data_IF_446632505510
#
_entry.id   IF_446632505510
#
_cell.length_a   1.000
_cell.length_b   1.000
_cell.length_c   1.000
_cell.angle_alpha   90.00
_cell.angle_beta   90.00
_cell.angle_gamma   90.00
#
_symmetry.space_group_name_H-M   'P 1'
#
loop_
_entity.id
_entity.type
_entity.pdbx_description
1 polymer ?
#
# COMPACT_ATOMS: atom_id res chain seq x y z
N UNK A 1 34.94 -32.07 -1.76
CA UNK A 1 35.06 -31.52 -0.51
C UNK A 1 34.87 -31.55 0.94
N UNK A 2 34.42 -33.17 1.05
CA UNK A 2 34.72 -33.46 2.15
C UNK A 2 35.50 -33.99 3.06
N UNK A 3 37.16 -34.05 2.47
CA UNK A 3 38.46 -34.01 2.86
C UNK A 3 38.53 -32.93 4.05
N UNK A 4 38.19 -31.39 4.16
CA UNK A 4 38.11 -30.62 5.03
C UNK A 4 37.26 -30.52 6.06
N UNK A 5 36.14 -30.89 6.19
CA UNK A 5 35.42 -30.77 7.21
C UNK A 5 35.58 -31.88 7.94
N UNK A 6 36.22 -32.85 7.68
CA UNK A 6 36.38 -34.66 8.47
C UNK A 6 38.06 -34.08 9.44
N UNK A 7 38.31 -33.41 9.26
CA UNK A 7 39.54 -33.18 10.43
C UNK A 7 39.14 -31.98 11.47
N UNK A 8 37.92 -31.30 11.11
CA UNK A 8 37.29 -30.40 11.95
C UNK A 8 36.30 -31.20 13.00
N UNK A 9 35.89 -32.63 12.43
CA UNK A 9 35.06 -33.24 13.07
C UNK A 9 35.97 -34.96 14.04
N UNK A 10 37.11 -34.48 13.75
CA UNK A 10 38.28 -35.57 14.68
C UNK A 10 38.15 -34.95 16.17
N UNK A 11 38.19 -35.87 16.98
CA UNK A 11 37.95 -35.40 18.65
C UNK A 11 39.73 -34.86 19.03
N UNK A 12 39.43 -33.64 19.34
CA UNK A 12 41.39 -33.42 19.17
C UNK A 12 41.23 -33.42 21.01
N UNK A 13 41.91 -34.22 21.53
CA UNK A 13 41.77 -33.93 23.07
C UNK A 13 42.47 -32.38 23.59
N UNK A 14 42.50 -32.36 25.07
CA UNK A 14 42.40 -31.49 25.68
C UNK A 14 43.41 -30.28 25.03
N UNK A 15 42.92 -29.25 24.83
CA UNK A 15 43.36 -27.77 24.09
C UNK A 15 43.04 -27.74 23.11
N UNK A 16 41.29 -27.77 22.15
CA UNK A 16 40.67 -27.08 21.56
C UNK A 16 41.10 -25.85 21.34
N UNK A 17 41.05 -24.71 20.28
CA UNK A 17 41.01 -23.49 20.17
C UNK A 17 39.59 -22.96 20.09
N UNK A 18 39.58 -21.99 20.70
CA UNK A 18 37.76 -21.11 20.01
C UNK A 18 37.46 -21.02 19.03
N UNK A 19 38.35 -20.52 18.06
CA UNK A 19 37.95 -20.91 16.74
C UNK A 19 37.81 -21.88 15.96
N UNK A 20 38.76 -23.05 16.11
CA UNK A 20 37.65 -24.69 15.89
C UNK A 20 36.06 -24.58 16.64
N UNK A 21 36.02 -24.11 17.44
CA UNK A 21 34.59 -24.84 18.33
C UNK A 21 33.58 -23.76 17.60
N UNK A 22 34.02 -22.77 17.34
CA UNK A 22 33.02 -21.19 16.06
C UNK A 22 33.04 -22.18 14.89
N UNK A 23 34.00 -22.60 13.85
CA UNK A 23 33.65 -22.75 12.80
C UNK A 23 33.11 -24.25 12.85
N UNK A 24 33.30 -25.55 13.66
CA UNK A 24 32.04 -26.51 14.27
C UNK A 24 30.87 -25.97 14.16
N UNK A 25 30.43 -25.23 14.80
CA UNK A 25 29.41 -24.54 15.23
C UNK A 25 28.78 -23.71 14.01
N UNK A 26 29.46 -23.04 13.44
CA UNK A 26 28.84 -22.63 12.02
C UNK A 26 28.23 -24.00 11.04
N UNK A 27 29.43 -24.96 10.93
CA UNK A 27 29.19 -25.96 10.03
C UNK A 27 27.90 -26.91 10.58
N UNK A 28 27.92 -27.15 11.70
CA UNK A 28 26.50 -27.80 11.88
C UNK A 28 25.34 -26.62 12.15
N UNK A 29 25.46 -25.56 11.71
CA UNK A 29 24.43 -24.76 11.69
C UNK A 29 23.61 -25.21 10.15
N UNK A 30 24.83 -24.87 9.09
CA UNK A 30 24.61 -25.19 7.71
C UNK A 30 24.22 -26.16 7.62
N UNK A 31 24.61 -27.13 8.14
CA UNK A 31 23.75 -28.48 8.15
C UNK A 31 22.50 -28.68 8.56
N UNK A 32 22.48 -28.49 9.30
CA UNK A 32 20.77 -28.38 10.28
C UNK A 32 20.23 -27.13 9.16
N UNK A 33 20.61 -26.01 8.46
CA UNK A 33 19.71 -25.44 7.69
C UNK A 33 19.51 -26.19 6.31
N UNK A 34 20.85 -26.55 5.98
CA UNK A 34 20.81 -27.52 4.72
C UNK A 34 19.04 -28.51 4.84
N UNK A 35 19.66 -29.45 6.25
CA UNK A 35 18.43 -30.54 6.26
C UNK A 35 16.99 -29.72 6.15
N UNK A 36 16.78 -29.47 6.87
CA UNK A 36 15.26 -28.52 6.78
C UNK A 36 14.86 -27.80 5.41
N UNK A 37 15.86 -27.54 4.44
CA UNK A 37 15.54 -27.24 3.01
C UNK A 37 15.07 -28.43 2.27
N UNK A 38 16.18 -29.55 2.71
CA UNK A 38 16.00 -30.52 1.85
C UNK A 38 14.55 -31.45 2.14
N UNK A 39 13.73 -30.65 3.76
CA UNK A 39 12.17 -31.17 3.95
C UNK A 39 11.34 -30.90 2.88
N UNK A 40 11.47 -29.99 2.65
CA UNK A 40 11.04 -29.53 0.95
C UNK A 40 11.02 -30.49 -0.07
N UNK A 41 9.45 -30.93 -0.68
CA UNK A 41 9.29 -31.55 -1.77
C UNK A 41 9.93 -31.70 -3.21
N UNK A 42 9.87 -30.13 -3.53
CA UNK A 42 10.73 -29.80 -4.94
C UNK A 42 12.20 -30.05 -4.85
N UNK A 43 12.81 -30.16 -3.22
CA UNK A 43 14.26 -29.84 -3.38
C UNK A 43 14.66 -31.39 -3.23
N UNK A 44 15.84 -31.90 -3.44
CA UNK A 44 16.42 -33.17 -3.42
C UNK A 44 17.95 -32.93 -2.78
N UNK A 45 18.55 -31.76 -2.85
CA UNK A 45 19.70 -31.23 -1.91
C UNK A 45 19.43 -29.79 -1.93
N UNK A 46 20.29 -29.78 -0.74
CA UNK A 46 20.31 -27.93 -0.54
C UNK A 46 22.01 -28.01 0.10
N UNK A 47 22.94 -26.85 -0.45
CA UNK A 47 23.86 -26.33 0.24
C UNK A 47 23.74 -24.95 0.86
N UNK A 48 24.02 -24.94 1.56
CA UNK A 48 24.62 -23.84 2.80
C UNK A 48 25.40 -23.36 2.79
N UNK A 49 26.08 -21.93 2.93
CA UNK A 49 27.04 -21.52 3.40
C UNK A 49 26.67 -19.93 4.27
N UNK A 50 26.98 -20.24 5.03
CA UNK A 50 27.35 -18.71 5.58
C UNK A 50 28.55 -18.09 6.12
N UNK A 51 28.11 -16.83 6.24
CA UNK A 51 29.16 -15.83 5.85
C UNK A 51 28.93 -15.22 7.52
N UNK A 52 28.86 -15.65 8.60
CA UNK A 52 29.38 -14.98 10.09
C UNK A 52 30.41 -14.17 10.16
N UNK A 53 29.49 -12.81 10.64
CA UNK A 53 31.10 -11.81 10.76
C UNK A 53 31.54 -12.12 12.11
N UNK A 54 32.86 -11.92 12.43
CA UNK A 54 33.14 -11.67 13.85
C UNK A 54 32.75 -10.29 14.89
N UNK A 55 32.27 -11.04 15.78
CA UNK A 55 31.92 -10.09 16.68
C UNK A 55 33.03 -9.35 17.09
N UNK A 56 33.30 -7.47 17.25
CA UNK A 56 34.27 -6.73 17.55
C UNK A 56 33.43 -5.88 18.15
N UNK A 57 33.74 -5.29 20.00
CA UNK A 57 33.28 -4.52 20.61
C UNK A 57 34.01 -2.88 20.27
N UNK A 58 34.52 -2.96 19.36
CA UNK A 58 35.36 -1.79 19.10
C UNK A 58 34.60 -1.38 17.41
N UNK A 59 34.17 -2.32 16.55
CA UNK A 59 33.55 -1.64 15.09
C UNK A 59 31.87 -0.84 15.48
N UNK A 60 32.07 0.14 15.18
CA UNK A 60 31.17 1.00 14.91
C UNK A 60 30.08 0.78 13.98
N UNK A 61 30.34 -0.08 13.32
CA UNK A 61 29.62 -0.67 12.27
C UNK A 61 29.81 -1.98 12.60
N UNK A 62 28.54 -2.90 13.20
CA UNK A 62 28.72 -4.43 12.89
C UNK A 62 28.46 -4.77 11.45
N UNK A 63 29.17 -5.81 11.22
CA UNK A 63 28.96 -6.42 9.65
C UNK A 63 27.64 -7.31 9.78
N UNK A 64 26.97 -7.13 9.04
CA UNK A 64 25.97 -8.31 8.84
C UNK A 64 25.98 -9.41 8.37
N UNK A 65 25.16 -10.26 8.92
CA UNK A 65 25.60 -11.73 8.07
C UNK A 65 24.74 -11.76 6.81
N UNK A 66 25.72 -12.75 5.82
CA UNK A 66 25.06 -13.18 4.23
C UNK A 66 24.89 -14.64 4.30
N UNK A 67 24.12 -15.31 3.49
CA UNK A 67 23.93 -16.77 3.17
C UNK A 67 23.64 -16.86 1.51
N UNK A 68 24.58 -17.94 1.74
CA UNK A 68 24.69 -18.10 -0.25
C UNK A 68 23.96 -19.73 0.01
N UNK A 69 22.70 -20.00 -1.06
CA UNK A 69 22.11 -21.44 -0.93
C UNK A 69 22.37 -21.71 -2.27
N UNK A 70 22.40 -22.67 -2.87
CA UNK A 70 22.49 -23.95 -3.78
C UNK A 70 21.71 -24.72 -3.57
N UNK A 71 20.69 -24.71 -4.35
CA UNK A 71 19.31 -26.07 -4.49
C UNK A 71 19.48 -26.58 -5.60
N UNK A 72 18.92 -28.02 -5.21
CA UNK A 72 19.09 -29.21 -6.97
C UNK A 72 17.33 -29.69 -6.62
N UNK A 73 17.10 -29.13 -7.39
CA UNK A 73 15.74 -29.32 -7.99
C UNK A 73 15.33 -31.27 -7.49
N UNK A 74 14.27 -31.63 -7.48
CA UNK A 74 13.64 -33.04 -7.75
C UNK A 74 13.75 -33.46 -9.21
N UNK A 75 14.14 -34.60 -9.80
CA UNK A 75 13.31 -34.88 -10.96
C UNK A 75 12.07 -34.39 -11.34
N UNK A 76 12.09 -33.81 -12.38
CA UNK A 76 10.17 -33.41 -12.79
C UNK A 76 10.17 -32.53 -12.33
N UNK A 77 10.53 -31.76 -10.83
CA UNK A 77 9.73 -30.48 -10.24
C UNK A 77 10.74 -29.07 -10.88
N UNK A 78 9.91 -28.17 -11.09
CA UNK A 78 10.82 -26.81 -10.55
C UNK A 78 10.34 -26.39 -9.48
N UNK A 79 11.74 -25.29 -9.02
CA UNK A 79 11.43 -24.74 -8.03
C UNK A 79 10.54 -23.71 -8.55
N UNK A 80 9.76 -23.33 -7.75
CA UNK A 80 8.54 -22.43 -7.64
C UNK A 80 9.16 -20.87 -6.92
N UNK A 81 8.82 -19.81 -7.52
CA UNK A 81 8.97 -18.91 -6.64
C UNK A 81 8.86 -18.28 -5.02
N UNK A 82 7.58 -19.04 -4.37
CA UNK A 82 7.23 -18.96 -3.61
C UNK A 82 8.02 -20.37 -2.35
N UNK A 83 8.45 -21.12 -3.24
CA UNK A 83 9.41 -21.92 -2.52
C UNK A 83 11.11 -21.40 -2.26
N UNK A 84 11.15 -20.60 -3.20
CA UNK A 84 12.93 -19.57 -3.15
C UNK A 84 12.54 -18.66 -2.05
N UNK A 85 10.72 -18.22 -1.82
CA UNK A 85 10.96 -17.19 -0.79
C UNK A 85 10.56 -17.65 0.79
N UNK A 86 10.37 -18.97 0.86
CA UNK A 86 10.43 -19.82 1.58
C UNK A 86 11.63 -20.47 2.20
N UNK A 87 12.41 -20.98 1.54
CA UNK A 87 14.14 -20.69 1.99
C UNK A 87 14.86 -19.31 2.29
N UNK A 88 14.21 -18.31 1.66
CA UNK A 88 15.00 -17.22 1.99
C UNK A 88 14.60 -17.16 3.47
N UNK A 89 13.17 -17.06 4.26
CA UNK A 89 12.94 -16.77 5.08
C UNK A 89 13.53 -17.90 6.43
N UNK A 90 13.57 -19.10 6.28
CA UNK A 90 14.09 -19.97 6.91
C UNK A 90 15.52 -19.62 7.09
N UNK A 91 16.33 -19.49 5.94
CA UNK A 91 17.78 -18.89 6.43
C UNK A 91 17.85 -17.67 7.32
N UNK A 92 17.17 -16.70 6.72
CA UNK A 92 16.88 -15.35 7.15
C UNK A 92 16.44 -15.80 8.75
N UNK A 93 15.66 -16.39 8.97
CA UNK A 93 15.32 -17.01 10.75
C UNK A 93 16.24 -17.92 11.59
N UNK A 94 17.11 -18.17 10.62
CA UNK A 94 18.36 -19.39 10.94
C UNK A 94 19.22 -18.94 11.84
N UNK A 95 19.66 -17.65 11.65
CA UNK A 95 20.47 -16.74 12.12
C UNK A 95 20.15 -15.13 12.31
N UNK A 96 20.83 -15.43 13.58
CA UNK A 96 20.74 -13.75 14.29
C UNK A 96 21.13 -12.83 13.48
N UNK A 97 20.67 -11.36 12.98
CA UNK A 97 20.55 -10.34 12.87
C UNK A 97 20.77 -10.32 11.10
N UNK A 98 20.78 -11.50 10.60
CA UNK A 98 20.19 -12.38 9.14
C UNK A 98 18.94 -11.03 8.69
N UNK A 99 19.40 -10.42 6.94
CA UNK A 99 18.29 -9.67 6.60
C UNK A 99 18.07 -10.30 5.55
N UNK A 100 16.54 -10.92 5.07
CA UNK A 100 16.43 -11.46 3.89
C UNK A 100 17.04 -10.93 2.71
N UNK A 101 17.44 -10.19 2.40
CA UNK A 101 17.75 -9.29 1.27
C UNK A 101 19.69 -9.53 1.14
N UNK A 102 19.58 -10.38 2.12
CA UNK A 102 21.08 -10.91 2.39
C UNK A 102 22.05 -12.41 2.08
N UNK A 103 20.35 -12.86 1.97
CA UNK A 103 20.61 -14.44 1.36
C UNK A 103 20.47 -15.08 -0.27
N UNK A 104 21.37 -15.10 -1.17
CA UNK A 104 21.42 -15.51 -2.54
C UNK A 104 20.66 -16.90 -2.56
N UNK A 105 20.24 -17.42 -3.56
CA UNK A 105 19.72 -18.46 -3.89
C UNK A 105 19.44 -19.02 -5.40
N UNK A 106 20.54 -19.69 -5.52
CA UNK A 106 20.67 -20.65 -6.96
C UNK A 106 20.72 -21.98 -7.28
N UNK A 107 19.79 -21.75 -8.49
CA UNK A 107 19.86 -23.75 -8.87
C UNK A 107 21.39 -24.75 -8.84
N UNK A 108 21.30 -25.55 -8.98
CA UNK A 108 22.68 -26.32 -9.76
C UNK A 108 23.09 -25.99 -10.90
N UNK A 109 22.34 -25.49 -11.72
CA UNK A 109 22.15 -25.18 -13.45
C UNK A 109 23.11 -24.19 -13.53
N UNK A 110 22.93 -22.95 -12.08
CA UNK A 110 23.71 -21.66 -12.24
C UNK A 110 22.70 -20.74 -12.56
N UNK A 111 21.59 -20.85 -12.57
CA UNK A 111 19.84 -20.03 -12.55
C UNK A 111 19.60 -19.61 -11.45
N UNK A 112 20.07 -17.96 -11.32
CA UNK A 112 19.59 -17.01 -9.82
C UNK A 112 18.53 -17.07 -9.79
N UNK A 113 17.61 -18.05 -8.59
CA UNK A 113 16.54 -17.55 -8.16
C UNK A 113 15.80 -16.88 -7.18
N UNK A 114 16.73 -16.27 -6.18
CA UNK A 114 16.89 -14.86 -5.98
C UNK A 114 18.42 -14.20 -5.29
N UNK A 115 18.09 -12.73 -5.50
CA UNK A 115 19.71 -11.94 -5.43
C UNK A 115 19.49 -11.63 -4.44
N UNK A 116 19.84 -11.66 -3.32
CA UNK A 116 19.42 -10.61 -2.06
C UNK A 116 20.17 -9.30 -2.17
N UNK A 117 21.56 -9.07 -2.96
CA UNK A 117 21.82 -7.88 -3.49
C UNK A 117 21.31 -7.18 -4.55
N UNK A 118 19.91 -7.16 -4.91
CA UNK A 118 18.90 -6.40 -5.78
C UNK A 118 18.66 -5.54 -5.21
N UNK A 119 18.80 -4.23 -5.62
CA UNK A 119 18.42 -2.61 -4.78
C UNK A 119 16.58 -3.38 -5.58
N UNK A 120 15.78 -3.17 -4.66
CA UNK A 120 14.40 -3.27 -4.26
C UNK A 120 13.91 -2.74 -5.54
N UNK A 121 14.33 -1.78 -6.48
CA UNK A 121 13.65 -1.33 -7.66
C UNK A 121 14.06 -2.18 -8.59
N UNK A 122 14.96 -2.77 -8.43
CA UNK A 122 15.27 -4.10 -9.72
C UNK A 122 15.05 -5.21 -9.61
N UNK A 123 14.15 -5.15 -8.34
CA UNK A 123 13.58 -6.79 -7.54
C UNK A 123 12.44 -6.29 -8.79
N UNK A 124 11.67 -4.85 -8.18
CA UNK A 124 10.33 -4.67 -8.65
C UNK A 124 9.96 -5.07 -10.34
N UNK A 125 10.98 -4.48 -10.79
CA UNK A 125 10.97 -4.08 -12.33
C UNK A 125 11.35 -5.68 -12.94
N UNK A 126 11.44 -6.30 -12.34
CA UNK A 126 11.99 -7.49 -12.98
C UNK A 126 10.33 -8.56 -12.61
N UNK A 127 9.55 -8.20 -11.37
CA UNK A 127 8.37 -9.02 -11.17
C UNK A 127 7.29 -8.18 -12.34
N UNK A 128 7.71 -6.87 -12.35
CA UNK A 128 6.66 -6.29 -13.05
C UNK A 128 6.54 -7.01 -14.65
N UNK A 129 7.93 -6.99 -14.94
CA UNK A 129 7.97 -7.41 -16.74
C UNK A 129 7.54 -9.06 -16.55
N UNK A 130 7.63 -9.93 -15.71
CA UNK A 130 7.41 -11.60 -15.08
C UNK A 130 6.02 -11.22 -15.53
N UNK A 131 4.75 -10.12 -14.98
CA UNK A 131 3.46 -10.04 -14.77
C UNK A 131 3.14 -9.67 -16.43
N UNK A 132 3.99 -8.79 -16.58
CA UNK A 132 3.24 -8.49 -18.38
C UNK A 132 3.39 -9.49 -18.82
N UNK A 133 4.53 -10.48 -19.27
CA UNK A 133 5.14 -11.52 -20.16
C UNK A 133 3.93 -12.77 -19.85
N UNK A 134 3.94 -13.06 -18.68
CA UNK A 134 2.89 -14.27 -18.19
C UNK A 134 1.16 -13.47 -18.71
N UNK A 135 0.84 -12.19 -18.66
CA UNK A 135 -0.61 -11.73 -19.26
C UNK A 135 -0.19 -12.36 -20.98
N UNK A 136 0.80 -11.76 -21.17
CA UNK A 136 0.57 -12.32 -22.81
C UNK A 136 0.37 -13.50 -23.39
N UNK A 137 1.29 -14.38 -22.55
CA UNK A 137 1.34 -15.74 -23.11
C UNK A 137 -0.34 -16.35 -22.46
N UNK A 138 -1.01 -15.34 -21.47
CA UNK A 138 -2.38 -15.69 -21.66
C UNK A 138 -3.08 -15.59 -22.64
N UNK A 139 -3.26 -14.34 -22.92
CA UNK A 139 -3.69 -13.64 -24.03
C UNK A 139 -3.51 -14.51 -25.37
N UNK A 140 -1.96 -15.32 -25.80
CA UNK A 140 -1.72 -15.43 -26.79
C UNK A 140 -2.30 -16.77 -27.08
N UNK A 141 -2.63 -17.45 -25.57
CA UNK A 141 -3.51 -19.13 -25.53
C UNK A 141 -4.50 -18.97 -25.98
N UNK A 142 -5.29 -17.55 -25.06
CA UNK A 142 -6.73 -17.60 -25.72
C UNK A 142 -7.01 -17.30 -27.05
N UNK A 143 -6.71 -16.32 -27.79
CA UNK A 143 -6.20 -16.48 -28.95
C UNK A 143 -6.37 -17.76 -29.88
N UNK A 144 -4.99 -18.63 -29.78
CA UNK A 144 -4.81 -19.91 -29.92
C UNK A 144 -6.30 -20.85 -29.75
N UNK A 145 -6.93 -20.76 -28.75
CA UNK A 145 -7.96 -21.56 -28.27
C UNK A 145 -9.46 -21.35 -28.88
N UNK A 146 -9.09 -19.73 -30.11
CA UNK A 146 -10.47 -19.08 -30.97
C UNK A 146 -9.71 -19.96 -32.26
N UNK A 147 -8.63 -19.35 -32.49
CA UNK A 147 -8.02 -19.23 -34.38
C UNK A 147 -7.87 -20.81 -34.57
N UNK A 148 -7.15 -22.17 -33.66
CA UNK A 148 -6.58 -23.37 -33.89
C UNK A 148 -7.79 -24.06 -34.63
N UNK A 149 -9.28 -23.59 -34.17
CA UNK A 149 -10.60 -24.87 -34.74
C UNK A 149 -11.20 -24.26 -36.18
N UNK A 150 -10.49 -23.06 -36.36
CA UNK A 150 -10.91 -22.34 -38.08
C UNK A 150 -10.20 -22.62 -38.86
N UNK A 151 -9.06 -21.84 -38.04
CA UNK A 151 -8.00 -22.16 -39.36
C UNK A 151 -6.88 -23.23 -39.70
N UNK A 152 -6.71 -24.02 -38.73
CA UNK A 152 -6.00 -25.22 -38.36
C UNK A 152 -4.56 -24.52 -37.61
N UNK A 153 -3.85 -25.56 -37.33
CA UNK A 153 -2.45 -25.46 -36.63
C UNK A 153 -1.51 -24.87 -37.28
N UNK A 154 -0.87 -23.93 -37.60
CA UNK A 154 0.55 -23.08 -38.53
C UNK A 154 -0.42 -22.40 -39.55
N UNK A 155 -1.29 -22.49 -39.32
CA UNK A 155 -2.47 -21.25 -41.06
C UNK A 155 -2.40 -20.09 -40.08
N UNK A 156 -1.92 -19.37 -39.31
CA UNK A 156 -2.08 -18.05 -38.38
C UNK A 156 -0.75 -17.80 -37.54
N UNK A 157 -0.38 -16.73 -37.13
CA UNK A 157 0.85 -16.46 -36.14
C UNK A 157 0.30 -15.50 -35.60
N UNK A 158 0.24 -15.58 -34.40
CA UNK A 158 -0.53 -14.19 -33.32
C UNK A 158 0.83 -13.53 -32.38
N UNK A 159 0.73 -12.14 -32.32
CA UNK A 159 2.13 -11.59 -31.58
C UNK A 159 0.75 -10.86 -30.55
N UNK A 160 1.32 -10.96 -29.42
CA UNK A 160 0.44 -9.93 -28.45
C UNK A 160 1.22 -9.38 -27.76
N UNK A 161 1.15 -7.70 -27.80
CA UNK A 161 1.96 -6.67 -26.38
C UNK A 161 1.46 -6.73 -25.33
N UNK A 162 1.43 -6.06 -24.20
CA UNK A 162 0.66 -5.83 -23.18
C UNK A 162 1.75 -4.95 -22.63
N UNK A 163 1.26 -3.58 -22.27
CA UNK A 163 1.30 -2.46 -21.61
C UNK A 163 1.01 -2.25 -20.30
N UNK A 164 1.36 -2.55 -18.70
CA UNK A 164 0.22 -2.23 -18.01
C UNK A 164 0.82 -1.15 -17.32
N UNK A 165 0.55 -0.66 -15.92
CA UNK A 165 0.98 0.43 -15.18
C UNK A 165 0.73 -0.17 -13.73
N UNK A 166 1.78 0.24 -13.51
CA UNK A 166 2.25 -0.52 -12.02
C UNK A 166 2.24 0.68 -11.38
N UNK A 167 1.91 2.25 -11.32
CA UNK A 167 1.94 3.11 -10.32
C UNK A 167 0.51 3.20 -9.48
N UNK A 168 1.39 3.03 -8.21
CA UNK A 168 0.34 2.70 -6.78
C UNK A 168 -0.09 4.52 -6.58
N UNK A 169 -1.41 4.64 -6.40
CA UNK A 169 -1.53 5.63 -6.57
C UNK A 169 -2.93 5.59 -5.18
N UNK A 170 -2.70 6.13 -4.16
CA UNK A 170 -2.90 6.64 -3.02
C UNK A 170 -3.68 8.13 -2.51
N UNK A 171 -5.37 8.26 -2.55
CA UNK A 171 -6.09 9.87 -2.29
C UNK A 171 -6.66 9.87 -1.24
N UNK A 172 -6.71 10.67 -0.09
CA UNK A 172 -7.24 10.98 1.34
C UNK A 172 -8.16 11.97 0.16
N UNK A 173 -9.19 12.02 0.16
CA UNK A 173 -9.99 13.35 -0.28
C UNK A 173 -11.04 13.30 1.19
N UNK A 174 -10.74 14.93 1.68
CA UNK A 174 -11.82 15.42 2.41
C UNK A 174 -12.56 16.70 2.05
N UNK A 175 -14.15 16.19 1.93
CA UNK A 175 -15.18 16.95 1.55
C UNK A 175 -15.87 17.45 2.14
N UNK A 176 -16.15 18.76 2.63
CA UNK A 176 -17.29 19.00 3.46
C UNK A 176 -18.81 19.47 2.96
N UNK A 177 -19.95 19.45 3.36
CA UNK A 177 -21.05 19.66 2.47
C UNK A 177 -21.18 21.22 3.20
N UNK A 178 -21.88 22.03 1.84
CA UNK A 178 -21.84 23.41 2.17
C UNK A 178 -23.62 23.40 2.57
N UNK A 179 -24.53 22.82 2.47
CA UNK A 179 -26.28 22.80 2.19
C UNK A 179 -26.50 22.99 3.44
N UNK A 180 -26.18 21.63 4.53
CA UNK A 180 -26.21 21.44 5.84
C UNK A 180 -25.41 21.59 7.16
N UNK A 181 -25.07 23.16 7.49
CA UNK A 181 -24.39 23.41 8.65
C UNK A 181 -24.83 23.07 9.85
N UNK A 182 -24.60 22.70 10.41
CA UNK A 182 -25.19 21.60 11.77
C UNK A 182 -24.80 23.19 12.71
N UNK A 183 -25.55 24.21 13.22
CA UNK A 183 -25.19 25.19 14.34
C UNK A 183 -24.87 24.43 15.64
N UNK A 184 -23.40 24.52 16.05
CA UNK A 184 -23.22 23.60 17.52
C UNK A 184 -23.30 24.57 18.41
N UNK A 185 -22.94 25.72 18.27
CA UNK A 185 -23.25 26.95 19.65
C UNK A 185 -23.41 28.16 18.66
N UNK A 186 -24.34 28.86 19.63
CA UNK A 186 -24.75 30.02 18.88
C UNK A 186 -24.46 30.93 20.62
N UNK A 187 -23.61 32.14 20.41
CA UNK A 187 -24.10 33.31 21.68
C UNK A 187 -24.64 34.20 21.14
N UNK A 188 -25.86 34.76 21.87
CA UNK A 188 -26.31 35.71 21.03
C UNK A 188 -26.34 37.37 21.83
N UNK A 189 -25.53 38.25 22.28
CA UNK A 189 -25.54 39.76 22.97
C UNK A 189 -25.99 40.56 22.49
N UNK A 190 -27.71 40.63 22.78
CA UNK A 190 -28.76 41.77 22.77
C UNK A 190 -28.12 43.09 23.57
N UNK A 191 -28.16 43.83 23.76
CA UNK A 191 -28.58 45.21 24.45
C UNK A 191 -29.26 45.72 23.58
N UNK A 192 -30.32 46.40 24.40
CA UNK A 192 -31.31 47.07 24.09
C UNK A 192 -31.71 48.36 25.43
N UNK A 193 -31.02 49.50 24.82
CA UNK A 193 -31.45 50.36 25.80
C UNK A 193 -32.21 51.32 25.34
N UNK A 194 -33.55 51.54 25.91
CA UNK A 194 -34.33 52.56 25.73
C UNK A 194 -34.00 53.57 26.99
N UNK A 195 -33.62 54.41 26.66
CA UNK A 195 -33.12 55.86 27.56
C UNK A 195 -34.29 55.94 28.39
N UNK A 196 -33.69 56.09 29.53
CA UNK A 196 -34.03 56.45 30.60
C UNK A 196 -35.19 57.92 31.04
N UNK A 197 -36.53 57.43 30.68
CA UNK A 197 -37.60 58.82 31.57
C UNK A 197 -37.22 58.56 32.74
N UNK A 198 -37.03 59.98 33.46
CA UNK A 198 -36.66 59.64 35.06
C UNK A 198 -38.23 60.45 35.17
N UNK A 199 -38.85 59.65 35.35
CA UNK A 199 -40.51 59.73 35.97
C UNK A 199 -40.44 59.55 37.85
N UNK A 200 -40.56 60.69 37.98
CA UNK A 200 -40.57 61.12 39.42
C UNK A 200 -41.74 59.80 40.65
N UNK A 201 -41.16 59.35 41.61
CA UNK A 201 -41.51 58.86 42.71
C UNK A 201 -43.29 58.89 42.76
N UNK A 202 -43.97 57.89 42.52
CA UNK A 202 -45.48 57.15 42.06
C UNK A 202 -45.92 58.22 43.41
N UNK A 203 -46.92 58.92 43.65
CA UNK A 203 -47.44 59.65 44.61
C UNK A 203 -49.48 60.01 44.42
N UNK A 204 -49.69 58.88 44.89
CA UNK A 204 -50.96 59.78 45.75
C UNK A 204 -52.41 60.60 45.10
N UNK A 205 -52.32 60.70 43.45
CA UNK A 205 -53.63 61.17 42.68
C UNK A 205 -54.47 60.01 42.13
N UNK A 206 -54.10 58.31 42.15
CA UNK A 206 -54.50 57.71 41.09
C UNK A 206 -56.22 57.37 41.57
N UNK A 207 -56.76 57.97 42.09
CA UNK A 207 -58.30 57.79 42.48
C UNK A 207 -59.33 59.36 42.81
N UNK A 208 -59.36 59.70 41.79
CA UNK A 208 -60.64 60.69 41.29
C UNK A 208 -61.34 60.15 40.14
N UNK A 209 -62.72 60.16 40.22
CA UNK A 209 -63.56 59.88 39.20
C UNK A 209 -63.22 60.49 37.89
N UNK A 210 -62.87 60.36 36.89
CA UNK A 210 -63.01 61.20 35.32
C UNK A 210 -63.79 61.61 35.58
N UNK A 211 -63.55 63.46 35.67
CA UNK A 211 -64.45 64.82 35.67
C UNK A 211 -64.61 64.78 33.97
N UNK A 212 -66.16 65.37 33.56
CA UNK A 212 -65.68 65.44 31.99
C UNK A 212 -65.21 66.17 30.96
N UNK A 213 -64.83 65.72 29.92
CA UNK A 213 -64.16 65.69 28.59
C UNK A 213 -64.73 67.44 28.33
N UNK A 214 -63.73 67.94 28.97
CA UNK A 214 -63.63 69.42 28.58
C UNK A 214 -62.14 69.51 27.70
N UNK A 215 -62.95 68.84 25.83
CA UNK A 215 -61.88 69.40 24.98
C UNK A 215 -61.86 70.88 24.40
N UNK A 216 -60.93 71.24 24.78
CA UNK A 216 -60.76 73.11 24.48
C UNK A 216 -60.19 72.92 23.07
N UNK A 217 -61.43 72.84 21.69
CA UNK A 217 -61.07 72.92 20.71
C UNK A 217 -59.83 74.32 20.21
N UNK A 218 -58.74 73.90 20.02
CA UNK A 218 -57.76 74.65 19.56
C UNK A 218 -56.85 73.92 19.19
N UNK A 219 -56.25 73.42 17.90
CA UNK A 219 -55.25 72.64 17.36
C UNK A 219 -54.39 73.65 16.77
N UNK A 220 -53.44 73.93 17.73
CA UNK A 220 -52.28 74.36 17.60
C UNK A 220 -51.21 74.06 18.56
N UNK A 221 -50.21 72.98 17.81
CA UNK A 221 -49.35 73.07 18.78
C UNK A 221 -48.18 72.08 18.11
N UNK A 222 -47.24 71.68 17.21
CA UNK A 222 -46.40 71.19 17.23
C UNK A 222 -45.95 69.98 18.31
N UNK A 223 -46.69 68.90 18.53
CA UNK A 223 -45.86 67.71 19.37
C UNK A 223 -45.10 67.03 18.48
N UNK A 224 -44.07 67.47 18.52
CA UNK A 224 -42.61 66.82 18.52
C UNK A 224 -42.29 66.09 19.74
N UNK A 225 -42.46 64.51 19.16
CA UNK A 225 -42.16 63.52 20.25
C UNK A 225 -40.83 63.31 20.21
N UNK A 226 -39.70 63.85 21.12
CA UNK A 226 -38.77 64.04 21.39
C UNK A 226 -38.08 62.40 20.78
N UNK A 227 -37.06 62.08 19.99
CA UNK A 227 -36.84 60.65 19.57
C UNK A 227 -35.80 60.37 20.68
N UNK A 228 -36.56 59.33 21.66
CA UNK A 228 -35.36 59.38 23.10
C UNK A 228 -34.49 58.40 22.28
N UNK A 229 -33.14 58.71 22.48
CA UNK A 229 -31.88 57.85 21.74
C UNK A 229 -32.01 56.84 22.69
N UNK A 230 -32.62 55.61 21.52
CA UNK A 230 -32.43 54.03 22.12
C UNK A 230 -30.74 53.36 21.39
N UNK A 231 -30.06 52.74 22.18
CA UNK A 231 -29.35 52.28 21.59
C UNK A 231 -29.49 50.60 21.42
N UNK A 232 -29.47 50.08 20.68
CA UNK A 232 -29.47 48.79 19.97
C UNK A 232 -28.18 48.37 19.49
N UNK A 233 -27.72 46.89 20.09
CA UNK A 233 -26.41 46.44 19.72
C UNK A 233 -26.87 44.89 19.74
N UNK A 234 -26.95 44.39 18.19
CA UNK A 234 -26.59 42.85 18.65
C UNK A 234 -25.29 42.25 18.08
N UNK A 235 -24.41 41.46 19.30
CA UNK A 235 -23.73 40.94 18.84
C UNK A 235 -23.85 39.23 18.91
N UNK A 236 -23.78 38.44 17.20
CA UNK A 236 -23.65 37.09 17.45
C UNK A 236 -22.36 36.33 16.84
N UNK A 237 -22.18 35.15 17.83
CA UNK A 237 -21.22 34.43 17.39
C UNK A 237 -22.09 32.92 17.15
N UNK A 238 -21.45 32.37 15.85
CA UNK A 238 -21.77 31.33 15.64
C UNK A 238 -21.00 30.21 15.58
N UNK A 239 -20.67 28.87 16.24
CA UNK A 239 -20.05 27.84 15.57
C UNK A 239 -20.99 26.89 14.85
N UNK A 240 -20.39 26.22 13.68
CA UNK A 240 -21.09 25.48 12.90
C UNK A 240 -20.01 23.95 12.71
N UNK A 241 -20.88 23.03 12.85
CA UNK A 241 -20.23 21.71 12.61
C UNK A 241 -20.50 21.36 11.17
N UNK A 242 -19.85 20.92 10.25
CA UNK A 242 -20.06 20.90 8.63
C UNK A 242 -19.58 19.05 8.49
N UNK A 243 -20.60 18.54 7.70
CA UNK A 243 -20.48 17.17 7.32
C UNK A 243 -19.23 16.92 6.78
N UNK A 244 -18.29 16.13 7.59
CA UNK A 244 -16.75 16.08 6.80
C UNK A 244 -17.06 14.26 6.22
N UNK A 245 -16.66 14.35 4.92
CA UNK A 245 -16.97 13.03 4.58
C UNK A 245 -15.30 12.79 3.65
N UNK A 246 -14.53 12.06 4.61
CA UNK A 246 -13.44 11.09 4.49
C UNK A 246 -13.80 10.02 3.50
N UNK A 247 -13.19 10.06 2.11
CA UNK A 247 -12.66 9.00 1.25
C UNK A 247 -11.27 9.03 0.73
N UNK A 248 -11.13 7.50 1.39
CA UNK A 248 -9.35 6.93 1.14
C UNK A 248 -9.78 6.00 -0.10
N UNK A 249 -9.18 6.18 -0.84
CA UNK A 249 -8.94 5.41 -2.02
C UNK A 249 -7.91 5.11 -2.64
N UNK A 250 -7.59 4.02 -3.01
CA UNK A 250 -5.94 2.82 -3.08
C UNK A 250 -6.16 2.71 -4.58
N UNK A 251 -5.68 2.55 -5.31
CA UNK A 251 -6.01 2.68 -6.76
C UNK A 251 -5.38 1.43 -6.76
N UNK A 252 -5.67 -0.09 -7.58
CA UNK A 252 -5.26 -1.18 -7.75
C UNK A 252 -3.80 -1.13 -8.76
N UNK A 253 -3.01 -1.55 -8.68
CA UNK A 253 -1.55 -1.44 -9.20
C UNK A 253 -1.61 -2.90 -10.50
N UNK A 254 -1.41 -2.59 -11.45
CA UNK A 254 -1.14 -3.56 -12.34
C UNK A 254 -2.13 -3.84 -13.27
N UNK A 255 -2.82 -2.71 -13.82
CA UNK A 255 -3.68 -2.48 -14.26
C UNK A 255 -3.69 -2.50 -16.27
N UNK A 256 -3.99 -3.02 -17.21
CA UNK A 256 -3.69 -2.99 -19.10
C UNK A 256 -3.80 -1.64 -19.07
N UNK A 257 -2.84 -0.91 -19.32
CA UNK A 257 -3.14 0.61 -20.02
C UNK A 257 -3.19 0.19 -21.53
N UNK A 258 -2.57 -0.55 -22.25
CA UNK A 258 -2.65 -0.52 -23.53
C UNK A 258 -2.42 -2.60 -23.87
N UNK A 259 -3.28 -2.89 -24.35
CA UNK A 259 -3.19 -4.28 -25.42
C UNK A 259 -2.89 -4.05 -27.19
N UNK A 260 -2.12 -4.52 -27.20
CA UNK A 260 -1.76 -4.32 -29.04
C UNK A 260 -1.78 -5.98 -29.54
N UNK A 261 -2.72 -5.95 -30.30
CA UNK A 261 -2.50 -7.82 -31.20
C UNK A 261 -2.20 -7.88 -32.36
N UNK A 262 -1.38 -8.17 -33.05
CA UNK A 262 -1.20 -8.71 -34.49
C UNK A 262 -1.25 -9.74 -35.02
N UNK A 263 -2.07 -10.11 -35.95
CA UNK A 263 -2.67 -12.09 -36.30
C UNK A 263 -2.42 -11.54 -37.84
N UNK A 264 -1.46 -12.57 -38.24
CA UNK A 264 -1.38 -12.92 -39.77
C UNK A 264 -2.01 -14.37 -39.70
N UNK A 265 -2.72 -14.06 -41.00
CA UNK A 265 -3.69 -15.23 -41.24
C UNK A 265 -3.22 -15.98 -42.99
N UNK A 266 -3.02 -16.83 -42.76
CA UNK A 266 -2.56 -17.63 -44.26
C UNK A 266 -3.83 -17.88 -45.16
N UNK A 267 -3.91 -17.24 -46.31
CA UNK A 267 -5.09 -17.42 -47.24
C UNK A 267 -5.05 -18.67 -47.87
N UNK A 268 -6.04 -19.57 -47.65
CA UNK A 268 -6.28 -20.90 -48.34
C UNK A 268 -7.28 -20.77 -49.05
N UNK A 269 -6.86 -21.45 -50.28
CA UNK A 269 -7.60 -21.00 -51.84
C UNK A 269 -8.53 -21.92 -52.06
N UNK A 270 -9.65 -22.16 -51.33
CA UNK A 270 -10.77 -22.96 -51.56
C UNK A 270 -10.99 -22.88 -52.40
N UNK A 271 -10.85 -24.12 -53.54
CA UNK A 271 -11.69 -24.03 -54.82
C UNK A 271 -12.62 -24.11 -54.93
N UNK A 272 -13.15 -23.74 -55.88
CA UNK A 272 -15.04 -23.56 -55.95
C UNK A 272 -15.76 -24.94 -56.45
N UNK A 273 -16.45 -25.33 -56.33
CA UNK A 273 -17.06 -27.02 -57.09
C UNK A 273 -17.08 -26.63 -58.43
N UNK A 274 -16.84 -25.29 -58.95
CA UNK A 274 -16.63 -25.27 -60.46
C UNK A 274 -14.98 -25.36 -60.92
N UNK A 275 -14.26 -25.14 -60.03
CA UNK A 275 -13.24 -25.56 -60.61
C UNK A 275 -12.14 -24.15 -60.78
N UNK A 276 -12.42 -22.90 -60.32
CA UNK A 276 -11.73 -21.75 -60.28
C UNK A 276 -11.64 -21.44 -59.45
N UNK A 277 -10.10 -21.61 -58.91
CA UNK A 277 -9.22 -20.75 -58.12
C UNK A 277 -9.40 -19.15 -57.78
#
# INVERSE_FOLDING_TARGET
EQAGSDIIMQDMGFGVSQRVELERLKHAREMQVAATIEDMASIKKARVLLALPKENVFARREKKASATVVLTATRGSAITGEEVDAVVDIVASAVQGMEPERVTVTDSNGRLLNSGSQNSVSARARKEYEIERQRESEYQEKIDAILIPVLGIGNYTAQVDVSMDFTAVEQTQRRYNPDLPAVRSEMVVEENSVGSVAAGIPGAISNQPPLDSNIPENAIGNGQVAPVPGRTSKESTRNYELDTTISHTKQQTGVIRRLSVSVAVDYQQTTAEDGTV
#
